data_IF_358089640086
#
_entry.id   IF_358089640086
#
_cell.length_a   1.000
_cell.length_b   1.000
_cell.length_c   1.000
_cell.angle_alpha   90.00
_cell.angle_beta   90.00
_cell.angle_gamma   90.00
#
_symmetry.space_group_name_H-M   'P 1'
#
loop_
_entity.id
_entity.type
_entity.pdbx_description
1 polymer ?
#
# COMPACT_ATOMS: atom_id res chain seq x y z
N UNK A 1 0.89 -26.39 9.25
CA UNK A 1 1.22 -24.87 9.35
C UNK A 1 2.41 -24.29 10.03
N UNK A 2 3.64 -25.60 10.37
CA UNK A 2 4.38 -25.24 11.57
C UNK A 2 5.96 -25.54 10.62
N UNK A 3 6.29 -25.71 9.73
CA UNK A 3 7.13 -25.93 9.29
C UNK A 3 7.90 -24.55 8.43
N UNK A 4 7.78 -23.73 8.91
CA UNK A 4 8.21 -22.52 7.56
C UNK A 4 9.04 -21.94 8.95
N UNK A 5 8.80 -22.08 10.41
CA UNK A 5 9.92 -21.70 11.36
C UNK A 5 10.92 -22.05 11.52
N UNK A 6 11.20 -23.17 11.59
CA UNK A 6 12.32 -24.37 11.83
C UNK A 6 13.60 -23.91 11.28
N UNK A 7 13.72 -22.92 9.76
CA UNK A 7 14.49 -22.89 9.01
C UNK A 7 14.93 -21.80 8.99
N UNK A 8 14.77 -20.45 9.75
CA UNK A 8 15.04 -19.11 10.14
C UNK A 8 16.33 -19.33 11.44
N UNK A 9 15.66 -20.06 12.11
CA UNK A 9 16.50 -20.44 13.60
C UNK A 9 17.92 -21.00 13.60
N UNK A 10 18.62 -21.53 11.95
CA UNK A 10 20.00 -22.22 11.69
C UNK A 10 21.19 -21.00 11.84
N UNK A 11 20.79 -19.57 11.74
CA UNK A 11 21.87 -18.81 10.93
C UNK A 11 22.13 -17.49 12.17
N UNK A 12 21.13 -17.47 13.29
CA UNK A 12 21.86 -16.85 14.82
C UNK A 12 23.12 -16.97 14.85
N UNK A 13 24.28 -16.12 13.93
CA UNK A 13 25.14 -15.71 14.53
C UNK A 13 25.38 -14.27 15.64
N UNK A 14 25.80 -14.42 16.84
CA UNK A 14 25.50 -13.38 17.84
C UNK A 14 25.90 -12.04 16.99
N UNK A 15 24.75 -11.24 16.73
CA UNK A 15 25.04 -9.86 16.92
C UNK A 15 25.62 -9.37 17.77
N UNK A 16 26.28 -8.25 17.74
CA UNK A 16 26.76 -7.32 18.87
C UNK A 16 25.74 -6.44 18.80
N UNK A 17 24.72 -6.27 19.96
CA UNK A 17 23.98 -5.18 20.24
C UNK A 17 24.46 -3.67 20.08
N UNK A 18 23.97 -3.15 18.30
CA UNK A 18 24.57 -2.44 18.58
C UNK A 18 23.52 -1.06 17.34
N UNK A 19 22.13 -1.59 17.62
CA UNK A 19 21.33 -1.30 16.66
C UNK A 19 20.72 -0.15 17.18
N UNK A 20 21.82 0.91 16.76
CA UNK A 20 20.71 2.31 17.26
C UNK A 20 19.67 2.94 16.33
N UNK A 21 18.34 2.41 17.34
CA UNK A 21 17.10 3.31 16.62
C UNK A 21 17.45 4.71 16.56
N UNK A 22 17.30 5.12 14.74
CA UNK A 22 17.18 6.40 14.33
C UNK A 22 15.79 7.23 14.34
N UNK A 23 15.76 7.75 15.59
CA UNK A 23 14.62 8.55 15.77
C UNK A 23 14.57 10.24 15.07
N UNK A 24 14.07 10.31 14.20
CA UNK A 24 13.98 11.16 13.35
C UNK A 24 12.68 12.02 13.78
N UNK A 25 12.79 13.17 14.25
CA UNK A 25 11.57 14.14 14.66
C UNK A 25 11.83 15.39 16.00
N UNK A 26 12.49 16.86 15.76
CA UNK A 26 11.76 17.58 15.77
C UNK A 26 10.30 18.18 14.78
N UNK A 27 9.37 18.13 14.91
CA UNK A 27 8.01 18.16 14.52
C UNK A 27 6.93 18.20 15.54
N UNK A 28 6.13 19.48 15.62
CA UNK A 28 5.25 19.75 16.43
C UNK A 28 4.34 18.32 16.77
N UNK A 29 4.17 17.15 16.84
CA UNK A 29 3.75 16.21 17.09
C UNK A 29 4.74 14.72 17.63
N UNK A 30 4.46 15.27 19.03
CA UNK A 30 5.30 14.34 20.20
C UNK A 30 4.60 13.00 20.56
N UNK A 31 3.84 12.49 19.40
CA UNK A 31 3.15 10.95 19.36
C UNK A 31 3.24 9.88 18.83
N UNK A 32 4.14 10.29 17.70
CA UNK A 32 4.68 9.45 16.79
C UNK A 32 5.68 9.26 16.17
N UNK A 33 6.60 8.57 17.09
CA UNK A 33 8.15 8.03 16.90
C UNK A 33 8.14 7.05 16.06
N UNK A 34 8.75 7.32 14.84
CA UNK A 34 8.48 6.87 13.78
C UNK A 34 9.56 5.85 13.84
N UNK A 35 9.82 4.57 13.53
CA UNK A 35 11.08 3.55 13.84
C UNK A 35 11.15 3.49 12.00
N UNK A 36 12.60 3.80 12.05
CA UNK A 36 13.19 3.71 10.68
C UNK A 36 13.92 2.66 10.29
N UNK A 37 14.32 1.97 11.56
CA UNK A 37 15.55 0.70 11.01
C UNK A 37 14.22 -0.27 11.47
N UNK A 38 14.57 -1.37 11.04
CA UNK A 38 13.72 -2.92 11.32
C UNK A 38 15.23 -3.56 12.55
N UNK A 39 14.25 -4.07 13.93
CA UNK A 39 15.36 -4.74 14.54
C UNK A 39 14.28 -6.24 14.50
N UNK A 40 14.91 -7.55 13.45
CA UNK A 40 13.80 -8.11 13.26
C UNK A 40 13.36 -9.20 14.32
N UNK A 41 13.94 -9.42 15.48
CA UNK A 41 13.36 -9.83 16.61
C UNK A 41 11.92 -9.10 16.98
N UNK A 42 12.27 -7.91 16.96
CA UNK A 42 11.32 -6.71 17.31
C UNK A 42 9.75 -6.68 16.30
N UNK A 43 10.33 -6.79 15.13
CA UNK A 43 9.30 -6.33 14.08
C UNK A 43 8.49 -7.74 13.62
N UNK A 44 9.32 -8.57 13.82
CA UNK A 44 8.70 -9.98 13.75
C UNK A 44 7.64 -10.47 15.28
N UNK A 45 8.06 -9.87 16.33
CA UNK A 45 7.17 -10.46 17.37
C UNK A 45 6.48 -9.60 17.97
N UNK A 46 6.57 -8.31 18.12
CA UNK A 46 5.45 -6.84 18.35
C UNK A 46 4.87 -6.44 17.38
N UNK A 47 3.58 -6.72 17.53
CA UNK A 47 2.51 -6.05 16.25
C UNK A 47 2.68 -4.77 16.40
N UNK A 48 2.82 -3.64 17.93
CA UNK A 48 2.66 -2.86 18.10
C UNK A 48 4.27 -1.85 16.65
N UNK A 49 5.05 -2.36 16.89
CA UNK A 49 6.27 -2.17 16.65
C UNK A 49 6.12 -1.89 14.91
N UNK A 50 5.70 -3.29 14.70
CA UNK A 50 5.34 -3.92 12.96
C UNK A 50 4.29 -2.42 12.55
N UNK A 51 3.54 -2.33 13.10
CA UNK A 51 2.75 -1.45 12.79
C UNK A 51 2.83 0.11 12.68
N UNK A 52 4.19 0.37 13.31
CA UNK A 52 4.86 1.59 13.68
C UNK A 52 5.63 1.54 12.27
N UNK A 53 6.24 0.70 12.27
CA UNK A 53 7.33 0.21 10.98
C UNK A 53 6.69 0.66 9.71
N UNK A 54 5.69 0.47 9.26
CA UNK A 54 4.45 0.40 7.90
C UNK A 54 4.35 1.76 7.79
N UNK A 55 3.56 2.25 9.25
CA UNK A 55 3.53 3.87 9.12
C UNK A 55 4.78 4.96 8.85
N UNK A 56 5.51 4.33 9.47
CA UNK A 56 7.05 4.80 8.75
C UNK A 56 7.33 4.64 7.29
N UNK A 57 6.53 3.30 6.91
CA UNK A 57 6.92 3.58 5.39
C UNK A 57 6.06 4.53 4.70
N UNK A 58 4.99 4.54 5.38
CA UNK A 58 4.13 5.36 4.37
C UNK A 58 4.21 6.82 4.86
N UNK A 59 4.83 7.54 5.37
CA UNK A 59 5.04 8.52 5.36
C UNK A 59 6.19 8.83 5.03
N UNK A 60 7.36 8.01 5.14
CA UNK A 60 8.65 8.50 4.25
C UNK A 60 7.88 8.21 2.32
N UNK A 61 7.07 7.60 2.01
CA UNK A 61 6.52 7.43 0.65
C UNK A 61 5.75 8.77 0.32
N UNK A 62 5.09 9.47 1.32
CA UNK A 62 4.50 10.51 1.34
C UNK A 62 5.47 11.69 1.17
N UNK A 63 6.31 11.75 1.68
CA UNK A 63 7.14 13.02 2.11
C UNK A 63 8.29 12.83 0.85
N UNK A 64 8.68 11.94 -0.13
CA UNK A 64 9.47 12.17 -1.29
C UNK A 64 8.66 12.64 -2.18
N UNK A 65 10.03 13.29 -3.28
CA UNK A 65 9.56 13.99 -3.96
C UNK A 65 8.70 13.53 -5.64
N UNK A 66 9.45 12.40 -5.27
CA UNK A 66 8.87 11.69 -6.42
C UNK A 66 7.03 11.20 -6.56
N UNK A 67 6.63 11.03 -5.09
CA UNK A 67 5.22 10.90 -4.37
C UNK A 67 4.47 12.34 -5.06
N UNK A 68 4.74 13.43 -5.41
CA UNK A 68 4.38 14.84 -5.60
C UNK A 68 4.75 14.52 -6.76
N UNK A 69 5.39 14.52 -7.66
CA UNK A 69 5.88 14.28 -8.86
C UNK A 69 4.79 13.27 -9.92
N UNK A 70 4.78 12.30 -9.22
CA UNK A 70 3.58 10.98 -9.55
C UNK A 70 1.79 11.68 -9.45
N UNK A 71 1.54 12.44 -8.42
CA UNK A 71 0.22 13.04 -8.51
C UNK A 71 0.28 13.74 -9.38
N UNK A 72 1.51 14.69 -9.76
CA UNK A 72 1.42 16.06 -10.82
C UNK A 72 1.15 15.04 -11.89
N UNK A 73 1.82 14.35 -12.45
CA UNK A 73 1.95 13.22 -13.68
C UNK A 73 0.14 12.51 -14.09
N UNK A 74 -0.40 12.26 -13.13
CA UNK A 74 -1.86 11.52 -12.92
C UNK A 74 -2.27 12.88 -13.28
N UNK A 75 -2.38 14.00 -12.59
CA UNK A 75 -3.23 15.36 -13.18
C UNK A 75 -2.98 15.30 -14.35
N UNK A 76 -1.85 15.57 -15.17
CA UNK A 76 -1.56 15.75 -16.48
C UNK A 76 -2.08 15.14 -17.17
N UNK A 77 -2.06 13.81 -17.06
CA UNK A 77 -2.89 12.66 -17.83
C UNK A 77 -4.27 13.04 -18.01
N UNK A 78 -4.71 13.91 -17.57
CA UNK A 78 -6.35 14.00 -17.51
C UNK A 78 -7.19 13.62 -16.16
N UNK A 79 -6.57 13.49 -15.06
CA UNK A 79 -7.16 12.67 -14.04
C UNK A 79 -7.40 14.26 -12.94
N UNK A 80 -7.57 15.18 -13.39
CA UNK A 80 -7.82 16.56 -12.94
C UNK A 80 -9.24 16.44 -12.23
N UNK A 81 -10.30 15.56 -12.37
CA UNK A 81 -11.65 15.82 -11.44
C UNK A 81 -11.82 14.99 -10.82
N UNK A 82 -12.78 15.18 -9.69
CA UNK A 82 -13.15 13.83 -9.02
C UNK A 82 -13.78 12.57 -9.66
N UNK A 83 -13.47 11.51 -9.46
CA UNK A 83 -13.39 10.25 -10.14
C UNK A 83 -15.01 10.11 -9.81
N UNK A 84 -15.61 10.36 -8.85
CA UNK A 84 -17.21 10.47 -8.30
C UNK A 84 -18.20 11.50 -8.71
N UNK A 85 -17.88 12.91 -9.38
CA UNK A 85 -18.46 14.03 -9.14
C UNK A 85 -17.89 14.25 -10.52
N UNK A 86 -16.81 13.76 -10.87
CA UNK A 86 -16.84 14.19 -12.11
C UNK A 86 -16.53 15.97 -12.57
N UNK A 87 -16.72 16.15 -14.02
CA UNK A 87 -16.27 18.07 -14.09
C UNK A 87 -17.36 18.38 -13.20
N UNK A 88 -18.74 18.15 -12.53
CA UNK A 88 -19.24 18.90 -11.34
C UNK A 88 -18.58 19.72 -10.51
N UNK A 89 -17.50 19.17 -10.04
CA UNK A 89 -16.35 19.38 -8.79
C UNK A 89 -15.93 20.89 -9.39
N UNK A 90 -15.69 21.02 -10.73
CA UNK A 90 -14.40 21.76 -11.12
C UNK A 90 -15.20 23.28 -11.23
N UNK A 91 -16.37 23.21 -10.95
CA UNK A 91 -17.43 24.56 -10.92
C UNK A 91 -17.25 25.32 -9.57
N UNK A 92 -16.81 24.57 -8.59
CA UNK A 92 -16.57 24.68 -6.97
C UNK A 92 -15.60 25.73 -6.73
N UNK A 93 -15.46 26.57 -6.60
CA UNK A 93 -14.32 27.36 -6.34
C UNK A 93 -13.56 27.10 -4.96
N UNK A 94 -12.31 26.52 -5.15
CA UNK A 94 -11.51 25.92 -3.99
C UNK A 94 -11.81 24.44 -3.46
N UNK A 95 -11.90 23.40 -4.59
CA UNK A 95 -12.58 21.83 -4.49
C UNK A 95 -10.76 21.74 -4.64
N UNK A 96 -10.32 20.92 -3.36
CA UNK A 96 -9.33 20.36 -3.27
C UNK A 96 -9.24 18.39 -4.27
N UNK A 97 -8.51 18.45 -4.71
CA UNK A 97 -8.15 17.02 -5.09
C UNK A 97 -7.17 16.08 -4.77
N UNK A 98 -7.63 15.33 -4.00
CA UNK A 98 -6.66 14.26 -2.72
C UNK A 98 -6.42 13.19 -3.90
N UNK A 99 -5.11 12.36 -3.78
CA UNK A 99 -5.41 11.04 -4.71
C UNK A 99 -5.43 10.05 -3.49
N UNK A 100 -6.62 8.78 -3.75
CA UNK A 100 -7.04 8.13 -2.58
C UNK A 100 -6.16 7.13 -3.34
N UNK A 101 -5.22 6.01 -2.50
CA UNK A 101 -4.88 4.33 -3.21
C UNK A 101 -6.49 3.64 -2.69
N UNK A 102 -6.38 2.80 -3.79
CA UNK A 102 -7.77 2.17 -4.08
C UNK A 102 -8.44 1.97 -5.08
N UNK A 103 -9.06 1.48 -5.20
CA UNK A 103 -10.24 0.87 -4.66
C UNK A 103 -10.31 -0.31 -3.72
N UNK A 104 -9.45 -1.39 -3.82
CA UNK A 104 -8.82 -2.63 -3.38
C UNK A 104 -7.94 -2.25 -2.17
N UNK A 105 -6.75 -1.74 -2.76
CA UNK A 105 -5.38 -1.39 -1.39
C UNK A 105 -5.64 -0.05 -1.17
N UNK A 106 -5.50 0.20 0.26
CA UNK A 106 -4.78 1.64 0.39
C UNK A 106 -3.33 1.67 0.69
N UNK A 107 -2.61 2.91 1.03
CA UNK A 107 -1.37 2.62 0.95
C UNK A 107 -0.86 1.70 1.87
N UNK A 108 -1.41 2.02 3.34
CA UNK A 108 -0.77 1.15 4.13
C UNK A 108 -0.91 -0.75 3.87
N UNK A 109 -2.10 -1.10 3.16
CA UNK A 109 -1.91 -2.20 2.41
C UNK A 109 -0.89 -2.64 1.81
N UNK A 110 -0.20 -1.60 0.73
CA UNK A 110 0.76 -1.60 0.09
C UNK A 110 2.02 -2.07 0.42
N UNK A 111 2.43 -0.81 1.18
CA UNK A 111 3.38 -1.04 2.41
C UNK A 111 3.53 -2.05 2.57
N UNK A 112 2.52 -2.58 3.86
CA UNK A 112 2.28 -4.12 4.38
C UNK A 112 3.06 -4.86 3.65
N UNK A 113 2.45 -5.01 2.14
CA UNK A 113 2.76 -6.35 1.15
C UNK A 113 3.95 -6.49 0.89
N UNK A 114 4.47 -5.21 0.58
CA UNK A 114 5.91 -4.82 0.16
C UNK A 114 7.17 -5.39 1.12
N UNK A 115 6.46 -5.13 2.13
CA UNK A 115 7.64 -5.45 3.56
C UNK A 115 7.30 -6.57 3.90
N UNK A 116 6.32 -7.70 3.50
CA UNK A 116 6.11 -8.73 3.95
C UNK A 116 7.48 -9.49 2.83
N UNK A 117 6.92 -9.32 1.41
CA UNK A 117 7.67 -9.80 0.51
C UNK A 117 9.42 -9.67 0.93
N UNK A 118 9.78 -9.29 1.27
CA UNK A 118 11.25 -8.11 1.56
C UNK A 118 11.14 -9.27 2.93
N UNK A 119 10.63 -9.73 3.86
CA UNK A 119 10.57 -10.30 5.30
C UNK A 119 10.94 -11.77 4.61
N UNK A 120 10.04 -12.44 3.66
CA UNK A 120 10.06 -13.56 2.94
C UNK A 120 11.36 -13.70 2.27
N UNK A 121 11.87 -12.93 1.94
CA UNK A 121 12.96 -12.32 0.92
C UNK A 121 14.20 -12.83 1.65
N UNK A 122 14.17 -12.83 3.02
CA UNK A 122 15.44 -12.46 4.03
C UNK A 122 15.80 -11.23 3.72
N UNK A 123 15.80 -10.31 3.58
CA UNK A 123 16.11 -8.91 3.34
C UNK A 123 15.90 -7.93 4.57
N UNK A 124 15.83 -8.25 5.54
CA UNK A 124 14.74 -7.89 6.34
C UNK A 124 16.09 -7.68 7.91
N UNK A 125 16.83 -7.86 7.65
CA UNK A 125 18.26 -7.76 8.48
C UNK A 125 19.16 -5.91 8.68
N UNK A 126 18.79 -5.45 7.12
CA UNK A 126 19.50 -3.92 7.01
C UNK A 126 18.72 -3.21 6.38
N UNK A 127 16.71 -3.56 6.44
CA UNK A 127 15.47 -2.99 6.03
C UNK A 127 15.60 -1.96 6.72
N UNK A 128 15.49 -0.50 6.05
CA UNK A 128 14.87 0.61 6.23
C UNK A 128 13.79 0.51 6.07
N UNK A 129 13.10 1.72 6.32
CA UNK A 129 11.43 2.59 6.16
C UNK A 129 11.86 3.30 4.59
N UNK A 130 12.69 3.57 4.42
CA UNK A 130 13.09 4.29 3.38
C UNK A 130 13.67 3.14 1.92
N UNK A 131 13.99 1.97 2.22
CA UNK A 131 14.01 0.72 1.24
C UNK A 131 13.16 0.77 0.91
N UNK A 132 11.66 0.53 1.56
CA UNK A 132 10.56 -0.22 1.58
C UNK A 132 10.38 1.01 0.52
N UNK A 133 9.91 1.99 1.28
CA UNK A 133 9.37 3.49 0.51
C UNK A 133 9.74 3.40 -0.83
N UNK A 134 11.21 2.87 -1.40
CA UNK A 134 11.89 3.23 -2.83
C UNK A 134 11.06 2.29 -3.41
N UNK A 135 10.94 1.06 -3.29
CA UNK A 135 9.95 0.10 -3.56
C UNK A 135 8.52 0.37 -3.86
N UNK A 136 7.75 0.48 -3.14
CA UNK A 136 6.81 1.14 -3.13
C UNK A 136 6.42 2.65 -4.39
N UNK A 137 7.80 3.35 -4.17
CA UNK A 137 7.54 4.60 -4.90
C UNK A 137 7.57 3.84 -6.73
N UNK A 138 9.01 3.62 -6.82
CA UNK A 138 9.04 2.42 -8.31
C UNK A 138 7.88 1.72 -8.31
N UNK A 139 6.76 1.26 -7.89
CA UNK A 139 5.76 0.92 -8.26
C UNK A 139 4.81 2.05 -8.55
N UNK A 140 4.94 2.91 -7.96
CA UNK A 140 4.29 4.15 -8.33
C UNK A 140 4.49 4.64 -9.86
N UNK A 141 5.36 5.22 -9.87
CA UNK A 141 6.52 5.21 -11.21
C UNK A 141 5.91 4.11 -12.46
N UNK A 142 5.76 3.51 -12.29
CA UNK A 142 5.33 2.30 -13.53
C UNK A 142 4.06 1.77 -13.39
N UNK A 143 2.98 2.66 -12.70
CA UNK A 143 1.86 2.79 -12.73
C UNK A 143 1.07 1.34 -12.41
N UNK A 144 1.69 0.85 -11.76
CA UNK A 144 1.06 -0.75 -10.38
C UNK A 144 0.30 -0.52 -9.71
N UNK A 145 0.70 0.50 -8.80
CA UNK A 145 -0.06 1.20 -7.97
C UNK A 145 -1.49 1.84 -8.19
N UNK A 146 -2.72 1.28 -7.82
CA UNK A 146 -3.81 1.80 -8.02
C UNK A 146 -4.42 3.52 -7.45
N UNK A 147 -5.18 4.19 -8.01
CA UNK A 147 -5.38 5.43 -6.94
C UNK A 147 -6.70 5.80 -8.00
N UNK A 148 -7.22 6.69 -7.35
CA UNK A 148 -8.55 7.21 -7.41
C UNK A 148 -8.36 8.68 -7.13
N UNK A 149 -8.52 9.97 -7.67
CA UNK A 149 -8.44 11.56 -7.64
C UNK A 149 -9.83 11.77 -6.96
N UNK A 150 -10.00 12.26 -6.02
CA UNK A 150 -11.07 12.50 -5.12
C UNK A 150 -11.54 13.83 -5.01
N UNK A 151 -12.18 14.40 -4.47
CA UNK A 151 -12.72 15.46 -3.58
C UNK A 151 -12.58 15.06 -1.74
N UNK A 152 -12.32 15.77 -1.02
CA UNK A 152 -11.81 15.28 0.72
C UNK A 152 -13.29 14.89 1.05
N UNK A 153 -14.23 15.81 0.73
CA UNK A 153 -15.54 14.63 1.06
C UNK A 153 -15.73 13.22 0.43
N UNK A 154 -15.56 13.13 -1.03
CA UNK A 154 -15.31 11.82 -1.43
C UNK A 154 -14.04 10.69 -0.82
N UNK A 155 -13.12 11.22 -0.10
CA UNK A 155 -11.84 10.72 0.02
C UNK A 155 -12.00 10.15 1.32
N UNK A 156 -13.07 11.40 2.08
CA UNK A 156 -13.27 10.85 3.54
C UNK A 156 -14.82 9.44 3.85
N UNK A 157 -15.49 9.44 2.34
CA UNK A 157 -16.87 8.57 2.55
C UNK A 157 -15.93 7.45 1.99
N UNK A 158 -14.76 7.15 1.15
CA UNK A 158 -14.25 5.95 0.47
C UNK A 158 -13.35 5.62 1.80
N UNK A 159 -12.84 6.20 2.53
CA UNK A 159 -12.17 5.54 4.06
C UNK A 159 -13.63 5.04 4.84
N UNK A 160 -14.34 5.35 4.69
CA UNK A 160 -15.72 4.64 6.02
C UNK A 160 -16.24 3.90 4.81
N UNK A 161 -15.80 3.02 4.04
CA UNK A 161 -16.28 1.94 3.64
C UNK A 161 -17.93 2.73 2.82
N UNK A 162 -18.50 4.52 2.93
CA UNK A 162 -19.64 4.48 2.60
C UNK A 162 -19.77 4.72 0.83
N UNK A 163 -19.12 4.16 0.43
CA UNK A 163 -18.92 4.52 -1.33
C UNK A 163 -17.95 3.41 -2.01
N UNK A 164 -18.90 3.19 -3.04
CA UNK A 164 -18.21 2.16 -3.92
C UNK A 164 -17.33 2.89 -4.65
N UNK A 165 -15.86 2.52 -5.14
CA UNK A 165 -15.29 3.04 -6.14
C UNK A 165 -14.90 1.86 -7.26
N UNK A 166 -15.41 2.26 -8.57
CA UNK A 166 -15.46 1.44 -9.68
C UNK A 166 -14.14 1.12 -9.68
N UNK A 167 -13.41 -0.05 -10.43
CA UNK A 167 -11.68 0.43 -10.50
C UNK A 167 -11.77 1.10 -12.31
N UNK A 168 -12.87 1.17 -12.76
CA UNK A 168 -12.51 2.05 -13.90
C UNK A 168 -12.51 3.59 -14.09
N UNK A 169 -12.51 3.70 -12.63
CA UNK A 169 -12.38 5.41 -12.74
C UNK A 169 -11.13 5.58 -11.86
N UNK A 170 -10.52 4.31 -11.58
CA UNK A 170 -8.70 4.54 -11.26
C UNK A 170 -7.89 4.47 -12.41
N UNK A 171 -6.91 4.83 -11.79
CA UNK A 171 -5.48 4.41 -12.39
C UNK A 171 -4.46 3.44 -11.93
N UNK A 172 -3.50 2.90 -12.76
CA UNK A 172 -2.83 1.74 -12.42
C UNK A 172 -3.19 0.59 -12.51
N UNK A 173 -2.24 -0.54 -12.82
CA UNK A 173 -2.70 -2.02 -12.91
C UNK A 173 -2.37 -2.76 -11.88
N UNK A 174 -3.41 -2.70 -11.09
CA UNK A 174 -2.74 -3.40 -9.66
C UNK A 174 -2.74 -4.82 -9.85
N UNK A 175 -3.14 -5.34 -11.08
CA UNK A 175 -2.89 -7.36 -11.26
C UNK A 175 -1.36 -6.98 -11.59
N UNK A 176 -0.50 -5.97 -11.64
CA UNK A 176 1.09 -6.21 -11.65
C UNK A 176 1.65 -6.26 -10.66
N UNK A 177 1.05 -5.00 -9.63
CA UNK A 177 1.43 -5.28 -8.09
C UNK A 177 1.04 -6.21 -7.73
N UNK A 178 0.03 -7.43 -7.49
CA UNK A 178 -0.22 -8.18 -7.08
C UNK A 178 0.69 -9.71 -7.31
N UNK A 179 1.20 -9.42 -9.14
CA UNK A 179 1.70 -10.67 -9.66
C UNK A 179 2.95 -10.53 -8.90
N UNK A 180 3.96 -9.29 -9.07
CA UNK A 180 4.96 -9.41 -8.04
C UNK A 180 5.24 -9.45 -6.98
N UNK A 181 4.17 -9.42 -5.61
CA UNK A 181 4.35 -9.12 -4.68
C UNK A 181 2.94 -10.48 -3.81
N UNK A 182 2.79 -11.29 -4.82
CA UNK A 182 1.43 -12.27 -4.31
C UNK A 182 2.22 -12.86 -3.08
N UNK A 183 3.41 -13.10 -3.19
CA UNK A 183 4.44 -13.64 -1.27
C UNK A 183 4.00 -12.96 -0.59
N UNK A 184 4.31 -11.43 -0.17
CA UNK A 184 3.83 -10.86 0.82
C UNK A 184 2.31 -10.94 1.21
N UNK A 185 1.40 -11.30 0.66
CA UNK A 185 0.18 -11.02 0.41
C UNK A 185 -0.38 -12.12 1.84
N UNK A 186 -1.11 -12.18 2.47
CA UNK A 186 -1.85 -12.72 3.62
C UNK A 186 -3.11 -12.68 3.16
N UNK A 187 -4.12 -13.67 4.02
CA UNK A 187 -5.24 -13.70 3.75
C UNK A 187 -6.30 -12.79 4.22
N UNK A 188 -5.64 -11.89 4.65
CA UNK A 188 -7.08 -10.15 4.88
C UNK A 188 -6.47 -9.53 3.74
N UNK A 189 -5.47 -9.44 3.05
CA UNK A 189 -5.32 -9.18 1.74
C UNK A 189 -6.02 -9.49 0.18
N UNK A 190 -5.90 -10.82 0.40
CA UNK A 190 -7.30 -11.72 -0.70
C UNK A 190 -8.56 -11.54 -0.04
N UNK A 191 -8.80 -11.37 1.44
CA UNK A 191 -10.33 -11.37 1.34
C UNK A 191 -10.80 -9.14 0.86
N UNK A 192 -9.59 -9.08 1.25
CA UNK A 192 -10.15 -7.37 0.23
C UNK A 192 -10.91 -7.75 -0.92
N UNK A 193 -9.61 -8.26 -1.72
CA UNK A 193 -9.97 -8.45 -2.91
C UNK A 193 -11.36 -9.50 -3.56
N UNK A 194 -11.66 -9.98 -2.61
CA UNK A 194 -12.62 -10.86 -2.64
C UNK A 194 -13.90 -10.37 -2.08
N UNK A 195 -14.46 -9.35 -1.22
CA UNK A 195 -14.54 -8.44 -1.32
C UNK A 195 -15.09 -7.25 -1.87
N UNK A 196 -13.79 -6.81 -2.97
CA UNK A 196 -13.94 -5.72 -3.48
C UNK A 196 -15.04 -6.55 -5.13
N UNK A 197 -14.60 -7.59 -5.34
CA UNK A 197 -15.27 -8.26 -6.36
C UNK A 197 -16.75 -8.38 -5.96
N UNK A 198 -17.13 -8.90 -4.91
CA UNK A 198 -18.39 -9.67 -5.11
C UNK A 198 -19.18 -8.06 -4.39
N UNK A 199 -18.48 -6.94 -4.31
CA UNK A 199 -19.59 -5.34 -4.61
C UNK A 199 -19.42 -4.93 -5.75
N UNK A 200 -18.46 -5.38 -6.65
CA UNK A 200 -18.70 -5.30 -8.04
C UNK A 200 -19.57 -5.59 -8.73
N UNK A 201 -20.04 -6.99 -8.32
CA UNK A 201 -21.25 -8.04 -8.88
C UNK A 201 -22.35 -7.09 -8.50
N UNK A 202 -22.64 -6.97 -6.96
CA UNK A 202 -23.26 -6.11 -6.57
C UNK A 202 -23.95 -4.99 -6.75
N UNK A 203 -23.46 -4.06 -7.56
CA UNK A 203 -23.06 -2.74 -7.76
C UNK A 203 -22.82 -2.21 -9.57
N UNK A 204 -22.62 -3.61 -10.47
CA UNK A 204 -22.93 -3.34 -11.73
C UNK A 204 -21.25 -3.12 -12.17
N UNK A 205 -20.44 -2.95 -11.02
CA UNK A 205 -19.18 -2.71 -11.94
C UNK A 205 -18.15 -3.51 -12.62
N UNK A 206 -17.98 -3.53 -14.35
CA UNK A 206 -17.25 -4.03 -14.94
C UNK A 206 -15.85 -3.85 -14.25
N UNK A 207 -15.31 -4.83 -13.88
CA UNK A 207 -13.84 -5.44 -13.65
C UNK A 207 -13.44 -5.17 -15.25
N UNK A 208 -11.66 -4.89 -14.89
CA UNK A 208 -11.19 -5.01 -15.86
C UNK A 208 -10.76 -6.12 -15.93
N UNK A 209 -10.84 -6.89 -17.67
CA UNK A 209 -10.40 -8.57 -17.64
C UNK A 209 -9.36 -8.89 -16.79
N UNK A 210 -8.33 -7.89 -16.81
CA UNK A 210 -6.99 -8.06 -16.67
C UNK A 210 -6.88 -8.85 -14.64
N UNK A 211 -7.58 -7.79 -14.05
CA UNK A 211 -7.92 -8.32 -12.62
C UNK A 211 -8.66 -9.67 -12.19
N UNK A 212 -9.13 -10.12 -12.84
CA UNK A 212 -10.35 -11.28 -13.07
C UNK A 212 -9.27 -12.11 -13.72
N UNK A 213 -8.27 -12.51 -14.43
CA UNK A 213 -7.61 -13.41 -15.35
C UNK A 213 -6.20 -13.70 -13.87
N UNK A 214 -5.89 -12.38 -13.06
CA UNK A 214 -5.11 -12.59 -12.12
C UNK A 214 -5.52 -13.13 -10.77
N UNK A 215 -7.10 -12.46 -10.20
CA UNK A 215 -7.46 -13.51 -9.71
C UNK A 215 -7.71 -14.64 -9.32
N UNK A 216 -8.13 -15.08 -10.41
CA UNK A 216 -8.35 -16.67 -10.75
C UNK A 216 -7.04 -17.46 -10.78
N UNK A 217 -6.35 -16.82 -10.91
CA UNK A 217 -4.89 -17.32 -10.93
C UNK A 217 -4.49 -17.69 -9.96
N UNK A 218 -4.21 -16.45 -8.87
CA UNK A 218 -4.16 -16.44 -7.41
C UNK A 218 -5.18 -16.96 -6.64
N UNK A 219 -6.39 -17.77 -6.92
CA UNK A 219 -7.09 -18.90 -6.48
C UNK A 219 -6.23 -20.08 -6.77
N UNK A 220 -6.06 -19.93 -7.66
CA UNK A 220 -4.93 -21.61 -7.95
C UNK A 220 -3.90 -21.75 -6.85
N UNK A 221 -3.29 -20.66 -6.25
CA UNK A 221 -1.94 -20.63 -5.37
C UNK A 221 -2.44 -21.66 -4.33
N UNK A 222 -3.70 -20.86 -4.07
CA UNK A 222 -4.33 -21.47 -2.54
C UNK A 222 -4.59 -22.38 -2.18
N UNK A 223 -4.76 -23.79 -3.12
CA UNK A 223 -4.59 -24.96 -3.07
C UNK A 223 -3.80 -25.26 -2.68
#
# INVERSE_FOLDING_TARGET
MLVVFHFIMKGAHKMKKNTRLYVWGRGRHEDEKLAFGADPDVLLHDYDAYVKFVKGIEHAVRKDDRYTHYVGKIRLAGFNHCAVLGHAADNMDKVELEMHHGPIFNLFDICDIVLKHCIKKGEIENLTTFDVADIVLTEHEKDHIQVVMLTQTAHKAAHKSNMFLDARASVGRIDKFIDKFADGMEDDHWDKISRYLDRCKKYGGTLDKGLFDTVEKLTEYKK
#
